data_IF_748163680379
#
_entry.id   IF_748163680379
#
_cell.length_a   1.000
_cell.length_b   1.000
_cell.length_c   1.000
_cell.angle_alpha   90.00
_cell.angle_beta   90.00
_cell.angle_gamma   90.00
#
_symmetry.space_group_name_H-M   'P 1'
#
loop_
_entity.id
_entity.type
_entity.pdbx_description
1 polymer ?
#
# COMPACT_ATOMS: atom_id res chain seq x y z
N UNK A 1 8.16 0.80 -9.17
CA UNK A 1 7.15 1.62 -8.33
C UNK A 1 6.03 1.62 -9.00
N UNK A 2 5.55 2.16 -8.08
CA UNK A 2 3.36 2.19 -8.57
C UNK A 2 3.48 3.77 -8.48
N UNK A 3 3.85 4.04 -9.93
CA UNK A 3 3.64 5.28 -10.01
C UNK A 3 2.77 6.44 -10.74
N UNK A 4 2.40 5.60 -12.10
CA UNK A 4 1.14 5.43 -12.85
C UNK A 4 0.02 4.79 -12.78
N UNK A 5 -1.34 5.34 -13.21
CA UNK A 5 -2.12 4.58 -12.97
C UNK A 5 -2.10 3.01 -13.36
N UNK A 6 -1.54 2.59 -14.75
CA UNK A 6 -1.35 1.85 -15.21
C UNK A 6 -0.57 0.69 -14.85
N UNK A 7 0.43 1.15 -14.39
CA UNK A 7 1.34 0.26 -13.29
C UNK A 7 0.47 -0.12 -11.70
N UNK A 8 -0.22 0.75 -11.92
CA UNK A 8 -1.03 0.44 -10.60
C UNK A 8 -2.25 -0.65 -10.73
N UNK A 9 -2.62 -0.40 -11.39
CA UNK A 9 -3.79 -0.95 -12.03
C UNK A 9 -3.65 -2.84 -12.64
N UNK A 10 -2.24 -3.04 -12.98
CA UNK A 10 -1.34 -4.20 -13.07
C UNK A 10 -0.85 -5.32 -12.16
N UNK A 11 -0.52 -3.83 -11.22
CA UNK A 11 -0.31 -4.53 -9.84
C UNK A 11 -1.15 -5.18 -8.86
N UNK A 12 -2.41 -4.59 -9.19
CA UNK A 12 -3.96 -4.83 -8.53
C UNK A 12 -4.20 -5.84 -9.08
N UNK A 13 -4.13 -6.33 -10.08
CA UNK A 13 -4.87 -7.11 -11.00
C UNK A 13 -4.09 -8.52 -10.92
N UNK A 14 -2.69 -8.36 -11.07
CA UNK A 14 -1.88 -9.50 -10.97
C UNK A 14 -1.75 -9.77 -9.38
N UNK A 15 -1.72 -9.47 -8.65
CA UNK A 15 -2.25 -9.80 -7.09
C UNK A 15 -3.70 -10.30 -6.51
N UNK A 16 -5.06 -9.88 -7.27
CA UNK A 16 -5.52 -10.14 -7.61
C UNK A 16 -6.25 -11.63 -8.26
N UNK A 17 -5.38 -11.75 -9.29
CA UNK A 17 -5.15 -13.28 -9.75
C UNK A 17 -4.49 -14.33 -9.25
N UNK A 18 -4.24 -13.88 -7.88
CA UNK A 18 -3.42 -14.69 -6.75
C UNK A 18 -2.05 -14.91 -6.77
N UNK A 19 -1.25 -13.55 -7.68
CA UNK A 19 0.25 -13.39 -7.43
C UNK A 19 1.09 -12.93 -6.32
N UNK A 20 1.98 -13.15 -5.99
CA UNK A 20 2.87 -12.31 -4.65
C UNK A 20 3.24 -11.39 -5.52
N UNK A 21 2.94 -9.88 -5.69
CA UNK A 21 3.05 -8.72 -6.01
C UNK A 21 4.07 -8.10 -5.18
N UNK A 22 4.74 -7.71 -5.21
CA UNK A 22 5.73 -6.55 -4.34
C UNK A 22 5.87 -5.46 -5.33
N UNK A 23 5.69 -4.02 -4.42
CA UNK A 23 5.76 -2.90 -5.11
C UNK A 23 6.04 -1.86 -4.11
N UNK A 24 6.72 -0.63 -4.68
CA UNK A 24 7.23 0.29 -3.79
C UNK A 24 6.77 1.30 -4.24
N UNK A 25 5.89 2.24 -3.18
CA UNK A 25 5.20 4.12 -3.42
C UNK A 25 6.32 4.66 -2.08
N UNK A 26 5.87 6.41 -2.52
CA UNK A 26 7.21 6.95 -1.95
C UNK A 26 5.57 7.96 -1.25
N UNK A 27 5.42 7.11 -0.17
CA UNK A 27 5.02 7.51 1.48
C UNK A 27 5.41 6.87 2.52
N UNK A 28 4.91 7.80 3.67
CA UNK A 28 5.56 8.23 4.78
C UNK A 28 5.11 7.18 5.68
N UNK A 29 3.25 6.60 5.71
CA UNK A 29 2.61 5.37 6.45
C UNK A 29 1.93 4.55 5.83
N UNK A 30 1.73 3.54 6.60
CA UNK A 30 0.51 2.39 6.22
C UNK A 30 -1.17 2.85 5.26
N UNK A 31 -1.34 3.78 6.06
CA UNK A 31 -2.58 4.95 5.65
C UNK A 31 -2.44 5.55 4.16
N UNK A 32 -1.57 6.23 4.50
CA UNK A 32 -1.27 7.26 3.41
C UNK A 32 -0.82 6.59 2.24
N UNK A 33 0.16 5.06 2.23
CA UNK A 33 -0.04 4.19 0.97
C UNK A 33 -1.25 3.75 0.74
N UNK A 34 -2.36 3.29 1.65
CA UNK A 34 -3.66 2.77 0.77
C UNK A 34 -4.51 4.09 0.28
N UNK A 35 -4.04 5.17 0.96
CA UNK A 35 -4.70 6.79 0.54
C UNK A 35 -4.56 7.02 -1.09
N UNK A 36 -3.07 6.60 -1.31
CA UNK A 36 -2.29 7.13 -2.70
C UNK A 36 -2.59 6.17 -3.09
N UNK A 37 -2.89 4.85 -3.40
CA UNK A 37 -3.10 3.71 -4.07
C UNK A 37 -4.64 4.00 -4.46
N UNK A 38 -5.24 4.63 -4.02
CA UNK A 38 -6.96 4.57 -4.20
C UNK A 38 -6.68 6.13 -5.41
N UNK A 39 -6.01 7.20 -4.42
CA UNK A 39 -6.26 8.34 -5.37
C UNK A 39 -6.44 8.93 -6.73
N UNK A 40 -5.17 7.80 -6.75
CA UNK A 40 -4.51 7.92 -8.53
C UNK A 40 -6.32 7.26 -9.63
N UNK A 41 -6.85 6.91 -9.16
CA UNK A 41 -7.81 6.50 -9.92
C UNK A 41 -9.05 7.50 -9.89
N UNK A 42 -9.70 7.07 -10.65
CA UNK A 42 -11.09 8.67 -10.99
C UNK A 42 -11.94 7.77 -10.20
N UNK A 43 -12.81 9.55 -9.73
CA UNK A 43 -13.90 8.67 -8.41
C UNK A 43 -14.69 7.89 -8.81
N UNK A 44 -15.30 7.54 -10.00
CA UNK A 44 -15.97 6.37 -10.67
C UNK A 44 -15.77 5.07 -10.37
N UNK A 45 -14.40 4.88 -10.03
CA UNK A 45 -13.53 3.57 -9.49
C UNK A 45 -12.76 3.37 -8.61
N UNK A 46 -13.00 4.22 -7.80
CA UNK A 46 -12.09 3.95 -6.12
C UNK A 46 -13.18 3.02 -5.69
N UNK A 47 -14.03 3.12 -5.16
CA UNK A 47 -14.54 2.02 -4.83
C UNK A 47 -14.43 0.84 -4.85
N UNK A 48 -14.19 0.42 -6.31
CA UNK A 48 -13.69 -0.91 -6.94
C UNK A 48 -12.35 -0.71 -6.48
N UNK A 49 -11.11 -0.53 -6.64
CA UNK A 49 -9.80 -0.03 -6.69
C UNK A 49 -9.78 -0.38 -5.04
N UNK A 50 -10.36 0.22 -3.84
CA UNK A 50 -10.78 -0.09 -2.33
C UNK A 50 -11.02 -1.44 -2.02
N UNK A 51 -12.02 -2.19 -2.78
CA UNK A 51 -12.60 -3.49 -2.62
C UNK A 51 -11.30 -4.16 -2.74
N UNK A 52 -10.97 -4.31 -3.99
CA UNK A 52 -9.98 -4.84 -4.96
C UNK A 52 -8.51 -4.84 -4.02
N UNK A 53 -8.33 -3.93 -3.42
CA UNK A 53 -7.14 -3.78 -2.50
C UNK A 53 -7.36 -4.37 -0.85
N UNK A 54 -8.32 -3.94 -0.60
CA UNK A 54 -8.68 -5.01 0.93
C UNK A 54 -8.82 -5.97 0.81
N UNK A 55 -8.70 -7.11 -0.03
CA UNK A 55 -9.03 -8.58 -0.40
C UNK A 55 -7.23 -9.02 -1.12
N UNK A 56 -6.61 -8.11 -1.81
CA UNK A 56 -5.18 -8.33 -2.41
C UNK A 56 -4.00 -8.02 -0.87
N UNK A 57 -4.01 -6.67 -0.50
CA UNK A 57 -3.15 -6.27 0.26
C UNK A 57 -2.56 -7.78 1.32
N UNK A 58 -1.71 -7.34 1.61
CA UNK A 58 -0.96 -8.68 2.90
C UNK A 58 -0.06 -7.85 3.71
N UNK A 59 0.58 -6.92 3.42
CA UNK A 59 1.08 -5.71 4.33
C UNK A 59 1.43 -4.33 3.39
N UNK A 60 1.61 -3.47 4.35
CA UNK A 60 2.33 -2.24 3.93
C UNK A 60 3.55 -1.77 5.40
N UNK A 61 4.54 -1.99 4.80
CA UNK A 61 5.78 -1.65 5.46
C UNK A 61 5.61 0.04 5.14
N UNK A 62 6.51 0.66 5.54
CA UNK A 62 6.85 2.34 5.67
C UNK A 62 7.83 1.94 6.36
N UNK A 63 9.23 2.87 5.41
CA UNK A 63 10.56 2.89 6.12
C UNK A 63 10.92 4.48 6.17
N UNK A 64 11.40 4.94 7.19
CA UNK A 64 12.32 5.77 7.11
C UNK A 64 13.47 5.62 8.13
N UNK A 65 14.64 6.27 7.45
CA UNK A 65 16.60 6.48 7.95
C UNK A 65 16.63 7.03 8.65
N UNK A 66 17.27 6.76 10.09
CA UNK A 66 17.26 7.61 11.57
C UNK A 66 18.52 7.79 11.76
N UNK A 67 19.43 8.83 11.96
CA UNK A 67 20.93 8.72 12.30
C UNK A 67 21.00 8.51 13.20
N UNK A 68 21.83 7.05 13.52
CA UNK A 68 22.27 6.51 14.74
C UNK A 68 23.02 7.55 15.99
N UNK A 69 23.25 7.33 17.35
CA UNK A 69 23.48 7.95 17.69
C UNK A 69 25.46 7.09 17.95
N UNK A 70 25.63 6.33 17.26
CA UNK A 70 26.88 5.97 16.89
C UNK A 70 27.19 6.25 15.93
N UNK A 71 27.08 6.92 14.84
CA UNK A 71 27.52 7.30 13.71
C UNK A 71 26.42 6.25 12.63
N UNK A 72 26.55 6.63 11.10
CA UNK A 72 25.72 5.88 10.17
C UNK A 72 24.60 6.14 10.65
N UNK A 73 23.63 5.45 10.06
CA UNK A 73 22.16 5.28 9.52
C UNK A 73 21.32 3.92 10.06
N UNK A 74 20.36 4.41 11.00
CA UNK A 74 19.24 2.92 11.08
C UNK A 74 17.81 3.07 10.50
N UNK A 75 17.41 2.32 9.84
CA UNK A 75 15.80 1.74 9.09
C UNK A 75 15.19 1.89 10.61
N UNK A 76 13.96 2.80 10.98
CA UNK A 76 12.93 2.66 11.53
C UNK A 76 11.48 2.69 10.54
N UNK A 77 10.64 1.15 10.99
CA UNK A 77 10.20 0.60 10.32
C UNK A 77 8.36 1.25 11.19
N UNK A 78 7.54 1.29 9.89
CA UNK A 78 6.22 1.10 10.32
C UNK A 78 5.19 -0.29 9.59
N UNK A 79 4.90 -1.42 10.50
CA UNK A 79 4.23 -2.72 9.61
C UNK A 79 3.03 -2.48 10.06
N UNK A 80 2.29 -2.70 8.91
CA UNK A 80 0.67 -2.72 8.93
C UNK A 80 0.47 -4.14 8.35
N UNK A 81 0.24 -5.10 8.99
CA UNK A 81 -0.37 -6.48 8.00
C UNK A 81 -1.51 -6.34 7.90
N UNK A 82 -2.23 -6.99 7.07
CA UNK A 82 -4.32 -6.33 6.11
C UNK A 82 -4.30 -7.83 7.12
N UNK A 83 -5.13 -7.94 7.99
CA UNK A 83 -5.89 -8.42 9.30
C UNK A 83 -7.18 -8.61 8.52
N UNK A 84 -8.11 -9.31 9.03
CA UNK A 84 -9.82 -9.02 8.06
C UNK A 84 -10.15 -7.98 8.92
N UNK A 85 -9.88 -7.48 9.90
CA UNK A 85 -10.52 -6.03 10.60
C UNK A 85 -9.76 -4.78 9.51
N UNK A 86 -8.75 -4.80 9.65
CA UNK A 86 -7.97 -3.72 8.70
C UNK A 86 -8.31 -3.66 6.95
N UNK A 87 -9.01 -5.10 6.84
CA UNK A 87 -9.16 -5.47 5.36
C UNK A 87 -10.78 -4.72 5.63
N UNK A 88 -11.74 -4.67 6.43
CA UNK A 88 -12.73 -4.08 6.50
C UNK A 88 -12.70 -2.75 6.63
N UNK A 89 -11.51 -1.92 7.58
CA UNK A 89 -11.31 -0.62 7.70
C UNK A 89 -10.99 0.04 6.25
N UNK A 90 -10.22 -0.45 5.30
CA UNK A 90 -9.87 0.02 4.03
C UNK A 90 -11.47 -0.36 2.90
N UNK A 91 -12.49 -1.15 3.19
CA UNK A 91 -13.18 -1.34 2.16
C UNK A 91 -14.64 -0.33 2.81
N UNK A 92 -14.56 0.14 3.78
CA UNK A 92 -15.63 0.88 4.22
C UNK A 92 -15.23 2.61 4.16
N UNK A 93 -14.17 2.18 4.74
CA UNK A 93 -13.74 4.16 4.59
C UNK A 93 -13.78 4.38 2.67
#
# INVERSE_FOLDING_TARGET
EMRDLETIRLALTAAETGHLVFATLHTSSAAKTIDRVVDVFPAAEKDMVRTMLSESLRAVISQTLMKRVSGGRIAAYEIMIATPAIRNLIREN
#
